data_IF_145758164443
#
_entry.id   IF_145758164443
#
_cell.length_a   1.000
_cell.length_b   1.000
_cell.length_c   1.000
_cell.angle_alpha   90.00
_cell.angle_beta   90.00
_cell.angle_gamma   90.00
#
_symmetry.space_group_name_H-M   'P 1'
#
loop_
_entity.id
_entity.type
_entity.pdbx_description
1 polymer ?
#
# COMPACT_ATOMS: atom_id res chain seq x y z
N UNK A 1 6.84 52.35 39.00
CA UNK A 1 5.48 51.95 39.02
C UNK A 1 4.50 52.35 38.15
N UNK A 2 5.06 51.28 36.82
CA UNK A 2 3.99 50.02 36.13
C UNK A 2 3.48 51.00 35.01
N UNK A 3 3.75 50.36 33.85
CA UNK A 3 3.45 48.82 33.48
C UNK A 3 4.00 49.11 31.91
N UNK A 4 5.36 48.64 31.00
CA UNK A 4 4.79 48.24 29.88
C UNK A 4 4.01 46.96 29.12
N UNK A 5 3.01 47.28 28.61
CA UNK A 5 2.05 46.14 27.83
C UNK A 5 2.29 46.18 26.37
N UNK A 6 3.86 45.13 25.82
CA UNK A 6 4.05 44.51 25.58
C UNK A 6 2.96 44.14 24.13
N UNK A 7 3.48 43.95 23.19
CA UNK A 7 2.74 43.28 22.00
C UNK A 7 2.31 41.89 22.29
N UNK A 8 0.99 41.47 21.94
CA UNK A 8 0.42 40.13 21.20
C UNK A 8 0.89 40.31 20.29
N UNK A 9 2.23 39.88 19.65
CA UNK A 9 2.45 39.77 18.03
C UNK A 9 1.58 38.04 17.84
N UNK A 10 0.95 38.44 16.80
CA UNK A 10 0.18 37.66 16.06
C UNK A 10 1.45 35.94 16.00
N UNK A 11 0.92 35.03 16.75
CA UNK A 11 1.69 33.61 16.48
C UNK A 11 0.61 33.65 14.83
N UNK A 12 1.45 33.70 14.16
CA UNK A 12 1.05 33.06 12.64
C UNK A 12 0.83 31.82 12.69
N UNK A 13 -0.02 31.30 13.03
CA UNK A 13 -0.25 29.96 12.42
C UNK A 13 0.29 28.92 11.34
N UNK A 14 1.20 28.13 11.09
CA UNK A 14 1.44 27.51 10.04
C UNK A 14 0.55 27.13 9.45
N UNK A 15 -0.10 27.11 8.22
CA UNK A 15 -1.05 26.31 7.92
C UNK A 15 -0.81 25.46 7.96
N UNK A 16 -1.39 23.96 8.61
CA UNK A 16 -1.13 22.95 8.39
C UNK A 16 -0.90 22.01 7.06
N UNK A 17 0.15 21.26 7.29
CA UNK A 17 0.76 20.94 5.90
C UNK A 17 -0.69 20.39 5.48
N UNK A 18 -0.96 19.99 3.53
CA UNK A 18 -1.78 19.71 3.16
C UNK A 18 -1.14 17.96 2.89
N UNK A 19 -2.43 17.29 2.94
CA UNK A 19 -2.55 15.37 2.33
C UNK A 19 -1.84 15.23 1.23
N UNK A 20 -1.05 14.14 1.07
CA UNK A 20 -0.43 14.09 0.04
C UNK A 20 -1.65 13.74 -0.96
N UNK A 21 -3.17 13.70 -1.10
CA UNK A 21 -3.95 13.45 -1.98
C UNK A 21 -3.98 14.81 -2.22
N UNK A 22 -4.14 16.09 -1.39
CA UNK A 22 -4.78 17.04 -2.04
C UNK A 22 -3.67 17.90 -2.81
N UNK A 23 -2.63 17.76 -2.83
CA UNK A 23 -1.22 18.16 -3.32
C UNK A 23 -0.79 17.70 -4.86
N UNK A 24 -1.84 16.32 -4.53
CA UNK A 24 -2.03 15.26 -6.03
C UNK A 24 -2.98 15.82 -6.53
N UNK A 25 -4.20 16.13 -6.28
CA UNK A 25 -5.33 16.81 -6.93
C UNK A 25 -5.30 18.06 -7.74
N UNK A 26 -4.04 19.06 -6.79
CA UNK A 26 -3.47 20.21 -7.00
C UNK A 26 -2.75 20.38 -8.61
N UNK A 27 -2.53 19.23 -8.97
CA UNK A 27 -1.56 18.52 -10.15
C UNK A 27 0.17 18.99 -9.54
N UNK A 28 0.75 19.38 -8.54
CA UNK A 28 1.52 19.56 -7.85
C UNK A 28 2.50 17.99 -7.91
N UNK A 29 3.79 18.11 -7.97
CA UNK A 29 4.21 16.88 -8.07
C UNK A 29 4.91 16.91 -6.42
N UNK A 30 4.59 15.67 -5.95
CA UNK A 30 5.36 15.25 -4.87
C UNK A 30 5.72 13.90 -5.20
N UNK A 31 7.13 14.08 -4.87
CA UNK A 31 8.48 13.49 -4.61
C UNK A 31 8.86 12.91 -3.14
N UNK A 32 9.43 11.39 -3.50
CA UNK A 32 10.49 10.90 -1.71
C UNK A 32 11.07 11.94 -2.01
N UNK A 33 11.52 12.35 -0.53
CA UNK A 33 12.90 13.48 -0.35
C UNK A 33 13.82 12.37 -0.70
N UNK A 34 14.84 12.97 -1.40
CA UNK A 34 15.80 12.84 -1.78
C UNK A 34 16.84 12.01 -0.64
N UNK A 35 17.34 10.46 -0.78
CA UNK A 35 17.92 9.79 0.26
C UNK A 35 17.34 9.65 1.53
N UNK A 36 16.22 9.84 1.26
CA UNK A 36 14.85 9.38 2.33
C UNK A 36 14.75 7.84 2.75
N UNK A 37 13.59 7.53 1.68
CA UNK A 37 12.97 6.17 1.65
C UNK A 37 13.60 5.20 0.47
N UNK A 38 14.02 5.73 -0.73
CA UNK A 38 15.25 5.41 -1.34
C UNK A 38 15.98 4.54 -1.37
N UNK A 39 16.78 4.98 -0.05
CA UNK A 39 17.66 4.43 0.68
C UNK A 39 17.58 2.73 1.09
N UNK A 40 16.42 2.82 1.86
CA UNK A 40 15.68 1.50 2.76
C UNK A 40 16.48 0.02 1.89
N UNK A 41 16.59 -0.60 2.91
CA UNK A 41 17.16 -2.07 2.29
C UNK A 41 15.67 -2.60 3.61
N UNK A 42 14.41 -3.38 2.35
CA UNK A 42 13.30 -3.60 3.84
C UNK A 42 13.24 -4.58 3.21
N UNK A 43 12.81 -6.06 3.58
CA UNK A 43 13.00 -7.59 3.81
C UNK A 43 11.02 -7.31 3.84
N UNK A 44 10.86 -7.74 2.97
CA UNK A 44 8.98 -8.29 3.75
C UNK A 44 9.08 -9.64 4.59
N UNK A 45 10.44 -9.04 6.17
CA UNK A 45 10.56 -10.18 6.87
C UNK A 45 11.23 -10.17 7.92
N UNK A 46 11.09 -10.47 9.30
CA UNK A 46 11.68 -10.16 10.30
C UNK A 46 10.98 -8.75 11.11
N UNK A 47 11.41 -8.27 12.24
CA UNK A 47 10.98 -7.10 12.83
C UNK A 47 11.64 -5.74 12.17
N UNK A 48 10.88 -4.89 12.27
CA UNK A 48 10.78 -3.29 11.42
C UNK A 48 12.59 -3.11 12.12
N UNK A 49 13.53 -3.13 13.21
CA UNK A 49 14.75 -2.94 13.23
C UNK A 49 15.93 -3.80 12.45
N UNK A 50 15.49 -4.76 12.06
CA UNK A 50 16.21 -5.78 10.69
C UNK A 50 16.39 -5.25 9.21
N UNK A 51 15.91 -3.53 9.07
CA UNK A 51 15.85 -2.72 8.20
C UNK A 51 17.13 -2.25 8.10
N UNK A 52 17.60 -2.13 6.87
CA UNK A 52 19.16 -1.34 6.79
C UNK A 52 18.84 -0.42 5.80
N UNK A 53 20.11 0.85 5.63
CA UNK A 53 19.93 2.01 4.84
C UNK A 53 21.18 1.63 4.02
N UNK A 54 21.41 2.07 2.76
CA UNK A 54 22.18 2.43 2.20
C UNK A 54 22.75 3.17 2.21
N UNK A 55 24.41 3.67 2.01
CA UNK A 55 25.04 4.18 2.29
C UNK A 55 24.80 5.34 0.99
N UNK A 56 24.63 5.22 -0.16
CA UNK A 56 24.15 5.87 -1.27
C UNK A 56 23.27 5.24 -2.03
N UNK A 57 22.45 6.14 -2.72
CA UNK A 57 21.49 5.42 -3.49
C UNK A 57 21.60 4.20 -4.20
N UNK A 58 21.27 3.20 -4.56
CA UNK A 58 21.66 2.17 -5.04
C UNK A 58 23.19 1.63 -4.87
N UNK A 59 23.86 1.87 -4.12
CA UNK A 59 24.80 1.08 -3.20
C UNK A 59 24.44 0.15 -2.54
N UNK A 60 24.44 -1.21 -2.80
CA UNK A 60 24.41 -2.19 -2.07
C UNK A 60 25.45 -2.45 -1.12
N UNK A 61 26.75 -2.41 -1.35
CA UNK A 61 27.52 -2.58 -0.84
C UNK A 61 27.93 -2.31 0.78
N UNK A 62 27.87 -3.48 1.93
CA UNK A 62 27.72 -2.49 3.39
C UNK A 62 26.83 -1.42 3.70
N UNK A 63 25.74 -1.94 3.97
CA UNK A 63 24.57 -1.34 4.45
C UNK A 63 24.56 -0.90 5.91
N UNK A 64 24.27 -0.02 6.44
CA UNK A 64 23.92 0.27 7.90
C UNK A 64 22.17 0.26 8.07
N UNK A 65 22.91 -0.25 9.67
CA UNK A 65 21.40 -0.28 10.30
C UNK A 65 20.82 0.46 10.78
N UNK A 66 19.21 0.28 10.24
CA UNK A 66 18.54 1.35 10.34
C UNK A 66 18.14 1.63 11.59
N UNK A 67 18.38 0.79 12.77
CA UNK A 67 18.21 0.63 14.10
C UNK A 67 19.30 0.44 14.56
N UNK A 68 19.98 0.87 15.30
CA UNK A 68 21.04 0.66 16.32
C UNK A 68 20.92 0.61 17.91
N UNK A 69 21.09 -1.02 18.73
CA UNK A 69 20.81 -1.29 19.66
C UNK A 69 22.28 -1.01 20.23
N UNK A 70 22.25 0.19 21.53
CA UNK A 70 23.21 0.04 22.63
C UNK A 70 23.55 -0.31 23.33
N UNK A 71 24.57 -1.38 23.95
CA UNK A 71 25.32 -2.26 24.91
C UNK A 71 24.77 -2.14 26.36
N UNK A 72 23.80 -1.07 26.61
CA UNK A 72 22.77 -0.62 27.68
C UNK A 72 21.16 -0.74 27.30
N UNK A 73 20.95 -1.41 26.16
CA UNK A 73 19.95 -1.79 25.72
C UNK A 73 19.20 -0.84 24.90
N UNK A 74 19.52 0.28 25.45
CA UNK A 74 18.51 1.64 24.49
C UNK A 74 19.18 1.53 23.13
N UNK A 75 18.87 2.54 22.49
CA UNK A 75 18.74 2.39 21.07
C UNK A 75 18.53 3.70 19.83
N UNK A 76 19.42 3.71 18.66
CA UNK A 76 19.18 4.97 18.22
C UNK A 76 19.01 4.49 17.17
N UNK A 77 18.12 5.24 16.17
CA UNK A 77 17.48 5.18 14.44
C UNK A 77 18.61 6.16 13.90
N UNK A 78 18.29 5.43 12.91
CA UNK A 78 19.19 5.81 11.62
C UNK A 78 18.75 7.54 11.42
N UNK A 79 19.67 9.17 11.12
CA UNK A 79 19.15 9.60 10.64
C UNK A 79 17.65 10.26 9.63
N UNK A 80 18.05 9.05 8.86
CA UNK A 80 16.99 8.90 7.93
C UNK A 80 15.70 9.27 8.45
N UNK A 81 15.79 8.45 9.70
CA UNK A 81 14.21 8.29 10.57
C UNK A 81 13.40 9.53 10.41
N UNK A 82 14.14 10.35 10.57
CA UNK A 82 13.54 11.82 10.84
C UNK A 82 13.51 12.93 9.96
N UNK A 83 13.96 12.24 8.68
CA UNK A 83 13.51 12.95 7.23
C UNK A 83 12.13 12.90 6.86
N UNK A 84 11.49 14.15 6.54
CA UNK A 84 10.47 14.24 5.96
C UNK A 84 10.21 13.17 4.66
N UNK A 85 9.27 12.44 4.82
CA UNK A 85 8.48 11.60 3.92
C UNK A 85 8.73 11.95 2.07
N UNK A 86 8.21 13.38 1.97
CA UNK A 86 8.04 13.77 0.72
C UNK A 86 8.32 15.15 0.75
N UNK A 87 8.82 15.47 -0.07
CA UNK A 87 8.79 17.22 -0.86
C UNK A 87 8.14 17.56 -2.12
N UNK A 88 6.94 18.56 -1.44
CA UNK A 88 6.55 19.07 -0.41
C UNK A 88 6.13 18.09 0.93
N UNK A 89 6.65 18.24 2.37
CA UNK A 89 6.21 17.84 3.51
C UNK A 89 4.61 17.81 3.96
N UNK A 90 3.95 16.11 3.77
CA UNK A 90 2.87 16.19 3.73
C UNK A 90 2.15 16.03 5.18
N UNK A 91 1.12 15.71 5.81
CA UNK A 91 0.21 16.00 7.14
C UNK A 91 -0.25 14.53 6.98
N UNK A 92 -0.16 13.77 5.93
CA UNK A 92 -1.24 12.19 5.27
C UNK A 92 -0.63 11.88 4.01
N UNK A 93 -0.73 10.49 4.50
CA UNK A 93 -0.51 9.60 2.85
C UNK A 93 -1.68 8.74 3.00
N UNK A 94 -2.30 8.09 2.29
CA UNK A 94 -2.77 6.97 1.98
C UNK A 94 -2.16 5.90 1.10
N UNK A 95 -1.75 4.65 1.37
CA UNK A 95 -1.20 3.56 0.83
C UNK A 95 -1.96 2.44 0.63
N UNK A 96 -1.69 2.07 -0.68
CA UNK A 96 -2.32 0.93 -1.18
C UNK A 96 -0.78 -0.35 -1.70
N UNK A 97 -1.22 -1.44 -2.02
CA UNK A 97 0.10 -2.26 -2.39
C UNK A 97 -0.48 -2.63 -3.42
N UNK A 98 0.48 -2.65 -4.33
CA UNK A 98 -0.09 -3.12 -6.01
C UNK A 98 -0.08 -3.97 -6.50
N UNK A 99 0.61 -5.00 -5.93
CA UNK A 99 0.08 -6.48 -6.21
C UNK A 99 -0.93 -6.76 -5.18
N UNK A 100 -1.58 -6.23 -4.81
CA UNK A 100 -2.89 -6.59 -4.01
C UNK A 100 -4.23 -5.74 -5.15
N UNK A 101 -3.86 -4.83 -5.08
CA UNK A 101 -4.81 -3.88 -5.99
C UNK A 101 -5.11 -4.24 -6.87
N UNK A 102 -4.49 -5.00 -7.94
CA UNK A 102 -4.29 -5.87 -9.40
C UNK A 102 -4.83 -7.46 -8.94
N UNK A 103 -5.23 -8.03 -8.00
CA UNK A 103 -5.38 -9.33 -7.41
C UNK A 103 -6.41 -9.74 -7.87
N UNK A 104 -7.59 -8.85 -7.64
CA UNK A 104 -8.55 -9.75 -8.37
C UNK A 104 -8.95 -9.87 -9.78
N UNK A 105 -8.34 -8.44 -10.44
CA UNK A 105 -8.53 -8.58 -11.93
C UNK A 105 -7.55 -9.83 -12.64
N UNK A 106 -6.48 -9.54 -12.28
CA UNK A 106 -5.84 -10.73 -11.93
C UNK A 106 -6.28 -12.13 -12.08
N UNK A 107 -7.38 -12.26 -11.24
CA UNK A 107 -7.51 -13.46 -10.65
C UNK A 107 -8.72 -13.87 -12.40
N UNK A 108 -9.37 -12.64 -12.14
CA UNK A 108 -10.20 -13.45 -13.07
C UNK A 108 -9.70 -13.79 -14.65
N UNK A 109 -9.14 -12.72 -14.85
CA UNK A 109 -8.11 -13.07 -16.52
C UNK A 109 -8.02 -14.36 -16.88
N UNK A 110 -6.98 -15.14 -15.74
CA UNK A 110 -6.81 -16.46 -15.27
C UNK A 110 -7.95 -16.73 -15.53
N UNK A 111 -9.03 -16.95 -14.61
CA UNK A 111 -10.18 -17.86 -14.48
C UNK A 111 -10.96 -17.74 -15.27
N UNK A 112 -11.45 -17.09 -15.98
CA UNK A 112 -12.72 -16.57 -16.99
C UNK A 112 -12.46 -17.35 -18.26
N UNK A 113 -11.31 -18.00 -18.80
CA UNK A 113 -11.17 -18.18 -20.22
C UNK A 113 -11.69 -20.17 -19.65
N UNK A 114 -11.68 -21.13 -18.46
CA UNK A 114 -12.06 -21.99 -18.53
C UNK A 114 -13.28 -22.27 -17.11
N UNK A 115 -13.78 -21.25 -16.22
CA UNK A 115 -14.83 -21.28 -16.06
C UNK A 115 -16.31 -21.41 -16.36
N UNK A 116 -16.19 -20.99 -17.78
CA UNK A 116 -17.18 -21.03 -18.73
C UNK A 116 -17.48 -22.59 -19.18
N UNK A 117 -18.89 -22.93 -19.26
CA UNK A 117 -19.19 -24.25 -19.96
C UNK A 117 -19.32 -24.01 -21.04
N UNK A 118 -19.26 -22.88 -21.78
CA UNK A 118 -19.96 -22.97 -23.20
C UNK A 118 -18.55 -23.02 -24.24
N UNK A 119 -18.30 -24.35 -24.10
CA UNK A 119 -16.88 -24.88 -25.18
C UNK A 119 -16.93 -26.21 -24.43
N UNK A 120 -16.67 -26.81 -22.95
CA UNK A 120 -16.32 -28.10 -22.89
C UNK A 120 -17.41 -28.45 -21.20
N UNK A 121 -16.37 -29.42 -21.38
CA UNK A 121 -16.31 -29.64 -19.04
C UNK A 121 -15.85 -29.05 -18.70
N UNK A 122 -16.48 -27.32 -18.30
CA UNK A 122 -15.52 -26.20 -17.50
C UNK A 122 -15.16 -26.70 -16.03
N UNK A 123 -14.42 -25.66 -15.24
CA UNK A 123 -13.72 -26.05 -14.19
C UNK A 123 -14.78 -26.80 -13.38
N UNK A 124 -14.20 -28.13 -12.83
CA UNK A 124 -15.12 -28.34 -11.69
C UNK A 124 -15.69 -27.42 -10.35
N UNK A 125 -14.43 -27.36 -10.10
CA UNK A 125 -14.79 -26.47 -8.71
C UNK A 125 -15.36 -25.36 -8.71
N UNK A 126 -15.80 -24.25 -10.27
CA UNK A 126 -16.19 -23.21 -10.91
C UNK A 126 -17.94 -23.04 -9.98
N UNK A 127 -17.33 -21.80 -8.97
CA UNK A 127 -18.99 -21.53 -8.50
C UNK A 127 -19.33 -19.82 -9.02
N UNK A 128 -20.37 -19.54 -9.14
CA UNK A 128 -21.24 -18.41 -9.68
C UNK A 128 -21.93 -18.16 -8.76
N UNK A 129 -22.19 -16.59 -8.06
CA UNK A 129 -23.11 -15.96 -7.32
C UNK A 129 -22.81 -14.74 -7.25
N UNK A 130 -24.03 -14.35 -6.78
CA UNK A 130 -23.89 -12.45 -6.32
C UNK A 130 -22.78 -11.93 -5.21
N UNK A 131 -22.15 -11.32 -6.01
CA UNK A 131 -21.30 -10.29 -4.65
C UNK A 131 -21.65 -8.96 -4.48
N UNK A 132 -21.93 -8.71 -2.76
CA UNK A 132 -22.65 -8.12 -2.00
C UNK A 132 -22.29 -6.42 -2.17
N UNK A 133 -20.78 -6.90 -2.43
CA UNK A 133 -20.31 -4.97 -2.48
C UNK A 133 -19.81 -4.36 -3.72
N UNK A 134 -20.70 -4.84 -4.86
CA UNK A 134 -19.96 -4.27 -6.19
C UNK A 134 -21.08 -3.01 -6.57
N UNK A 135 -22.05 -2.59 -5.53
CA UNK A 135 -22.93 -1.66 -6.33
C UNK A 135 -24.06 -2.08 -7.26
N UNK A 136 -23.42 -3.10 -7.56
CA UNK A 136 -25.35 -3.39 -9.02
C UNK A 136 -26.19 -3.33 -8.42
N UNK A 137 -26.79 -2.77 -7.40
CA UNK A 137 -28.15 -2.34 -6.99
C UNK A 137 -28.35 -1.31 -7.80
N UNK A 138 -29.63 -2.06 -9.22
CA UNK A 138 -30.54 -1.53 -9.58
C UNK A 138 -29.89 -0.32 -10.59
N UNK A 139 -29.22 -0.11 -10.65
CA UNK A 139 -28.92 0.86 -12.19
C UNK A 139 -28.98 0.50 -13.56
N UNK A 140 -30.83 1.14 -13.59
CA UNK A 140 -31.55 1.54 -14.36
C UNK A 140 -31.41 0.03 -15.99
N UNK A 141 -32.19 -0.88 -15.86
CA UNK A 141 -32.57 -2.22 -17.11
C UNK A 141 -32.97 -1.18 -18.23
N UNK A 142 -32.09 -1.20 -19.22
CA UNK A 142 -32.43 -0.90 -19.99
C UNK A 142 -32.70 -1.83 -20.71
N UNK A 143 -34.10 -2.24 -21.36
CA UNK A 143 -34.58 -3.07 -21.90
C UNK A 143 -33.69 -3.68 -23.03
N UNK A 144 -32.71 -4.72 -23.02
CA UNK A 144 -31.98 -4.81 -24.29
C UNK A 144 -32.30 -6.31 -24.21
N UNK A 145 -33.66 -6.79 -25.30
CA UNK A 145 -34.25 -7.66 -25.86
C UNK A 145 -33.34 -9.21 -25.86
N UNK A 146 -34.59 -10.24 -25.78
CA UNK A 146 -34.47 -11.52 -25.94
C UNK A 146 -33.11 -12.29 -25.64
N UNK A 147 -32.35 -12.17 -24.38
CA UNK A 147 -31.54 -13.17 -24.17
C UNK A 147 -31.90 -14.35 -23.46
N UNK A 148 -31.20 -15.20 -23.42
CA UNK A 148 -31.21 -16.67 -22.62
C UNK A 148 -32.49 -16.39 -21.39
N UNK A 149 -33.09 -16.93 -21.24
CA UNK A 149 -33.95 -16.83 -19.44
C UNK A 149 -33.24 -17.13 -18.30
N UNK A 150 -31.91 -18.28 -18.42
CA UNK A 150 -31.36 -18.27 -17.73
C UNK A 150 -29.81 -17.24 -17.22
N UNK A 151 -29.69 -16.20 -18.08
CA UNK A 151 -28.45 -15.43 -17.96
C UNK A 151 -28.69 -14.59 -16.87
N UNK A 152 -28.70 -14.25 -15.84
CA UNK A 152 -28.48 -13.45 -14.63
C UNK A 152 -26.85 -12.69 -14.83
N UNK A 153 -26.85 -11.47 -14.99
CA UNK A 153 -25.62 -10.48 -15.35
C UNK A 153 -25.29 -10.19 -14.27
N UNK A 154 -26.04 -10.37 -12.60
CA UNK A 154 -25.53 -10.23 -11.25
C UNK A 154 -24.74 -11.68 -10.72
N UNK A 155 -24.55 -12.39 -11.67
CA UNK A 155 -23.77 -13.90 -11.50
C UNK A 155 -22.34 -13.50 -11.46
N UNK A 156 -21.71 -13.56 -10.45
CA UNK A 156 -19.99 -13.27 -10.64
C UNK A 156 -19.48 -14.71 -10.25
N UNK A 157 -18.29 -14.74 -11.10
CA UNK A 157 -17.68 -16.12 -10.64
C UNK A 157 -17.14 -15.78 -9.09
N UNK A 158 -16.89 -16.82 -8.04
CA UNK A 158 -16.75 -16.31 -6.31
C UNK A 158 -15.26 -17.42 -6.30
N UNK A 159 -15.18 -18.51 -7.29
CA UNK A 159 -14.32 -19.71 -6.80
C UNK A 159 -13.88 -20.53 -8.26
N UNK A 160 -13.29 -20.75 -8.59
CA UNK A 160 -12.65 -21.32 -9.44
C UNK A 160 -10.90 -22.07 -9.20
N UNK A 161 -10.34 -23.16 -9.89
CA UNK A 161 -9.37 -23.77 -9.75
C UNK A 161 -9.07 -24.57 -8.14
N UNK A 162 -10.28 -24.54 -7.37
CA UNK A 162 -10.40 -24.82 -5.92
C UNK A 162 -9.71 -23.00 -4.98
N UNK A 163 -9.79 -22.30 -5.65
CA UNK A 163 -9.11 -21.17 -4.89
C UNK A 163 -10.66 -20.09 -4.87
N UNK A 164 -10.52 -19.40 -3.86
CA UNK A 164 -11.74 -18.48 -3.53
C UNK A 164 -10.91 -17.00 -4.62
N UNK A 165 -12.37 -16.42 -5.27
CA UNK A 165 -11.82 -15.18 -5.66
C UNK A 165 -11.55 -13.82 -4.67
N UNK A 166 -9.84 -13.28 -5.00
CA UNK A 166 -9.78 -12.71 -3.79
C UNK A 166 -10.02 -11.04 -3.34
N UNK A 167 -11.88 -11.22 -3.70
CA UNK A 167 -12.71 -10.23 -3.19
C UNK A 167 -12.33 -9.15 -1.89
N UNK A 168 -12.18 -7.85 -2.12
CA UNK A 168 -12.45 -7.03 -0.89
C UNK A 168 -10.47 -7.11 -0.78
N UNK A 169 -9.41 -7.48 -1.25
CA UNK A 169 -8.24 -7.46 -1.04
C UNK A 169 -7.36 -5.93 -1.10
N UNK A 170 -8.26 -5.04 -1.90
CA UNK A 170 -7.70 -3.44 -2.22
C UNK A 170 -7.69 -2.40 -0.93
N UNK A 171 -6.89 -3.29 -0.12
CA UNK A 171 -7.18 -2.60 1.19
C UNK A 171 -6.00 -1.57 1.37
N UNK A 172 -6.62 -0.23 2.24
CA UNK A 172 -5.49 1.16 1.90
C UNK A 172 -5.54 1.19 3.54
N UNK A 173 -4.20 2.17 3.95
CA UNK A 173 -3.60 2.21 5.04
C UNK A 173 -3.38 3.95 5.27
N UNK A 174 -4.08 4.66 6.20
CA UNK A 174 -3.60 6.46 6.07
C UNK A 174 -2.86 6.41 6.94
N UNK A 175 -1.24 6.72 6.45
CA UNK A 175 -0.05 7.07 7.73
C UNK A 175 -0.45 8.28 7.89
N UNK A 176 0.05 8.72 8.85
CA UNK A 176 -0.08 10.04 9.87
C UNK A 176 0.99 10.53 10.62
N UNK A 177 1.18 11.66 10.52
CA UNK A 177 2.61 11.58 11.96
C UNK A 177 2.38 11.10 13.38
N UNK A 178 3.42 11.05 14.00
CA UNK A 178 2.90 10.86 15.36
C UNK A 178 2.59 11.79 16.10
N UNK A 179 1.73 11.46 17.57
CA UNK A 179 0.80 12.95 18.10
C UNK A 179 2.00 13.45 18.64
N UNK A 180 1.93 14.35 18.61
CA UNK A 180 3.26 15.73 19.17
C UNK A 180 4.43 15.91 18.34
N UNK A 181 4.53 15.19 17.21
CA UNK A 181 5.94 15.44 15.98
C UNK A 181 5.84 16.49 15.54
N UNK A 182 6.43 17.14 14.09
CA UNK A 182 6.63 18.39 13.63
C UNK A 182 5.71 18.42 12.68
N UNK A 183 4.42 17.80 12.90
CA UNK A 183 3.48 17.86 12.02
C UNK A 183 3.07 17.80 10.26
N UNK A 184 4.17 16.57 10.57
CA UNK A 184 4.49 16.14 8.80
C UNK A 184 4.88 14.79 9.08
N UNK A 185 4.10 13.50 8.22
CA UNK A 185 4.92 12.75 8.03
C UNK A 185 6.04 12.25 7.56
N UNK A 186 6.70 11.78 8.75
CA UNK A 186 7.97 11.33 8.73
C UNK A 186 8.42 9.69 8.11
N UNK A 187 10.33 9.82 7.58
CA UNK A 187 10.05 8.39 6.99
C UNK A 187 9.55 7.07 8.11
N UNK A 188 10.12 7.62 9.08
CA UNK A 188 9.89 6.57 10.42
C UNK A 188 8.40 6.48 10.61
N UNK A 189 7.81 7.32 10.81
CA UNK A 189 5.98 7.12 11.05
C UNK A 189 5.53 6.45 9.90
N UNK A 190 5.98 6.65 8.51
CA UNK A 190 5.64 5.72 7.38
C UNK A 190 6.35 4.09 7.53
N UNK A 191 7.57 4.24 7.75
CA UNK A 191 7.48 2.61 7.93
C UNK A 191 6.80 1.84 9.08
N UNK A 192 7.15 2.68 10.39
CA UNK A 192 6.78 2.06 11.29
C UNK A 192 4.90 1.91 10.88
N UNK A 193 3.85 2.20 10.31
CA UNK A 193 2.76 2.02 10.02
C UNK A 193 2.65 0.92 9.04
N UNK A 194 3.38 1.06 7.97
CA UNK A 194 3.51 0.13 6.92
C UNK A 194 4.12 -1.17 7.29
N UNK A 195 5.33 -1.41 7.86
CA UNK A 195 5.82 -2.65 8.50
C UNK A 195 4.91 -3.75 8.86
N UNK A 196 4.12 -3.48 10.07
CA UNK A 196 3.09 -4.54 10.35
C UNK A 196 2.40 -4.43 9.77
N UNK A 197 1.45 -3.89 8.91
CA UNK A 197 0.72 -3.90 8.13
C UNK A 197 0.97 -4.73 7.23
N UNK A 198 1.77 -4.24 6.27
CA UNK A 198 2.39 -5.73 5.05
C UNK A 198 2.78 -7.29 5.72
N UNK A 199 3.53 -7.20 6.85
CA UNK A 199 3.57 -8.03 7.62
C UNK A 199 2.48 -9.22 7.78
N UNK A 200 0.98 -8.72 8.05
CA UNK A 200 -0.08 -9.23 8.35
C UNK A 200 -0.93 -9.71 7.21
N UNK A 201 -0.65 -8.94 5.76
CA UNK A 201 -1.09 -9.36 4.44
C UNK A 201 -0.09 -10.18 3.85
N UNK A 202 1.01 -10.51 4.22
CA UNK A 202 2.45 -11.37 3.28
C UNK A 202 2.04 -12.68 2.94
N UNK A 203 0.92 -13.77 3.38
CA UNK A 203 0.64 -14.65 2.59
C UNK A 203 -0.23 -14.17 1.62
N UNK A 204 -1.01 -13.10 1.45
CA UNK A 204 -2.09 -12.46 0.32
C UNK A 204 -1.10 -11.87 -0.69
N UNK A 205 -0.07 -11.14 -0.75
CA UNK A 205 1.12 -10.74 -1.01
C UNK A 205 1.39 -11.42 -2.22
N UNK A 206 1.91 -12.65 -1.38
CA UNK A 206 2.68 -13.90 -1.99
C UNK A 206 1.71 -14.32 -3.13
N UNK A 207 0.82 -14.68 -2.87
CA UNK A 207 -0.46 -15.29 -3.62
C UNK A 207 -0.76 -14.86 -5.01
N UNK A 208 -0.81 -13.17 -4.61
CA UNK A 208 -1.35 -12.43 -5.88
C UNK A 208 -0.40 -12.50 -6.63
N UNK A 209 1.12 -12.02 -6.29
CA UNK A 209 2.36 -12.18 -6.87
C UNK A 209 2.26 -13.55 -8.04
N UNK A 210 1.25 -14.78 -7.45
CA UNK A 210 1.59 -15.77 -8.08
C UNK A 210 0.50 -16.25 -8.94
N UNK A 211 -0.40 -15.65 -9.32
CA UNK A 211 -2.10 -15.76 -9.94
C UNK A 211 -0.90 -15.49 -11.75
N UNK A 212 -0.25 -15.22 -12.12
CA UNK A 212 -0.06 -15.05 -13.39
C UNK A 212 0.86 -15.82 -13.61
N UNK A 213 1.26 -16.75 -13.08
CA UNK A 213 2.03 -17.70 -13.46
C UNK A 213 3.81 -17.24 -13.21
N UNK A 214 3.97 -16.10 -12.69
CA UNK A 214 4.83 -15.74 -12.32
C UNK A 214 5.82 -15.76 -11.46
N UNK A 215 7.23 -16.21 -11.53
CA UNK A 215 8.15 -16.51 -10.69
C UNK A 215 7.94 -16.07 -9.30
N UNK A 216 7.49 -16.48 -8.17
CA UNK A 216 7.56 -15.54 -6.96
C UNK A 216 8.74 -16.34 -5.88
N UNK A 217 9.51 -15.17 -5.84
CA UNK A 217 10.84 -15.51 -4.39
C UNK A 217 10.46 -15.98 -3.28
N UNK A 218 11.23 -16.73 -2.70
CA UNK A 218 11.12 -16.81 -1.66
C UNK A 218 10.80 -15.40 -0.65
N UNK A 219 9.41 -15.54 0.23
CA UNK A 219 9.29 -14.33 1.02
C UNK A 219 10.23 -13.80 1.35
N UNK A 220 11.46 -14.31 2.67
CA UNK A 220 12.88 -14.03 2.66
C UNK A 220 13.76 -13.21 1.55
N UNK A 221 13.09 -13.32 0.59
CA UNK A 221 14.07 -12.09 -0.48
C UNK A 221 12.78 -11.43 -1.09
N UNK A 222 11.98 -11.06 -0.57
CA UNK A 222 11.03 -10.28 -1.29
C UNK A 222 11.35 -8.78 -0.33
N UNK A 223 11.70 -7.45 -1.30
CA UNK A 223 11.82 -6.48 -0.98
C UNK A 223 11.01 -5.22 -1.63
N UNK A 224 10.54 -4.55 0.09
CA UNK A 224 9.74 -3.53 -0.43
C UNK A 224 10.38 -2.29 -0.47
N UNK A 225 9.46 -1.56 -2.32
CA UNK A 225 9.96 -0.53 -3.19
C UNK A 225 8.98 0.89 -3.18
N UNK A 226 9.37 1.51 -2.39
CA UNK A 226 8.87 2.60 -1.47
C UNK A 226 9.27 3.88 -2.38
N UNK A 227 9.72 3.89 -3.72
CA UNK A 227 9.97 4.63 -4.98
C UNK A 227 8.22 5.25 -5.06
N UNK A 228 7.94 4.38 -5.38
CA UNK A 228 6.00 5.08 -5.92
C UNK A 228 5.50 5.12 -3.78
N UNK A 229 5.66 6.49 -3.65
CA UNK A 229 5.13 6.16 -2.27
C UNK A 229 3.37 6.14 -2.09
N UNK A 230 2.39 6.32 -2.25
CA UNK A 230 1.16 5.75 -2.21
C UNK A 230 1.19 4.36 -2.76
N UNK A 231 1.19 3.47 -3.36
CA UNK A 231 1.61 2.54 -4.03
C UNK A 231 2.52 1.70 -3.93
N UNK A 232 2.66 0.73 -3.19
CA UNK A 232 4.11 0.16 -2.81
C UNK A 232 4.13 -1.37 -3.37
N UNK A 233 5.14 -1.40 -4.22
CA UNK A 233 5.56 -2.36 -4.55
C UNK A 233 6.54 -3.58 -4.04
N UNK A 234 6.19 -5.03 -4.30
CA UNK A 234 6.79 -5.94 -3.70
C UNK A 234 8.01 -6.43 -5.01
N UNK A 235 9.65 -6.08 -4.31
CA UNK A 235 10.53 -7.19 -5.79
C UNK A 235 10.48 -8.48 -5.49
#
# INVERSE_FOLDING_TARGET
MATSQSNHQDEAQVPPYPSYEEIRSDLSLVQPTVDGTQRLIWPLNGPLTSLSIMKERGSWDSPEPYFQQTSDGSGTWHPVSKMPLSEPKVSSITVSVWDLDLWEDDWLEEHEQHSSPSGGEGEPSARYGRLPDLGLEDEEREEEEEGDEDYDPNMQLLMCCGEIRPHGKDVKLVVKPATGGEGFVTVHDYVSALHPWLMNMKEDIVKAKGVLGQHVPPVTELLVDCAPLENVVIN
#
